data_IF_874687579281
#
_entry.id   IF_874687579281
#
_cell.length_a   1.000
_cell.length_b   1.000
_cell.length_c   1.000
_cell.angle_alpha   90.00
_cell.angle_beta   90.00
_cell.angle_gamma   90.00
#
_symmetry.space_group_name_H-M   'P 1'
#
loop_
_entity.id
_entity.type
_entity.pdbx_description
1 polymer ?
#
# COMPACT_ATOMS: atom_id res chain seq x y z
N UNK A 1 62.81 20.89 -39.10
CA UNK A 1 61.83 19.61 -39.41
C UNK A 1 61.50 19.34 -37.40
N UNK A 2 60.28 18.91 -37.68
CA UNK A 2 59.10 18.87 -36.30
C UNK A 2 59.45 18.37 -34.91
N UNK A 3 58.76 19.89 -34.62
CA UNK A 3 58.58 20.05 -32.79
C UNK A 3 57.81 18.77 -32.36
N UNK A 4 58.54 17.68 -31.44
CA UNK A 4 58.05 16.26 -30.74
C UNK A 4 57.19 17.22 -29.42
N UNK A 5 55.28 17.17 -29.88
CA UNK A 5 54.14 17.59 -28.98
C UNK A 5 54.18 16.11 -28.21
N UNK A 6 54.19 16.10 -26.92
CA UNK A 6 54.09 15.21 -25.77
C UNK A 6 52.57 15.51 -25.86
N UNK A 7 51.90 14.10 -26.31
CA UNK A 7 50.31 13.59 -25.91
C UNK A 7 50.62 13.44 -24.61
N UNK A 8 50.04 14.38 -23.60
CA UNK A 8 49.65 14.23 -22.10
C UNK A 8 47.76 13.36 -22.42
N UNK A 9 47.99 11.84 -22.47
CA UNK A 9 47.18 11.00 -21.90
C UNK A 9 46.31 11.70 -20.51
N UNK A 10 45.69 12.87 -20.80
CA UNK A 10 45.36 12.84 -18.89
C UNK A 10 43.88 12.22 -19.20
N UNK A 11 44.30 11.23 -17.94
CA UNK A 11 43.03 10.47 -17.36
C UNK A 11 41.64 10.82 -17.58
N UNK A 12 40.59 10.74 -18.42
CA UNK A 12 39.99 10.80 -18.02
C UNK A 12 38.82 9.11 -17.71
N UNK A 13 38.94 9.06 -16.64
CA UNK A 13 38.33 7.98 -15.76
C UNK A 13 37.09 8.72 -14.87
N UNK A 14 36.83 9.62 -14.78
CA UNK A 14 36.04 9.98 -14.33
C UNK A 14 34.41 10.19 -15.07
N UNK A 15 33.39 9.54 -13.70
CA UNK A 15 32.21 9.79 -14.23
C UNK A 15 31.04 8.73 -14.61
N UNK A 16 31.44 7.34 -14.54
CA UNK A 16 30.40 6.31 -14.76
C UNK A 16 30.26 5.66 -13.13
N UNK A 17 29.60 6.60 -12.52
CA UNK A 17 29.14 6.27 -11.11
C UNK A 17 28.01 7.43 -10.91
N UNK A 18 26.87 6.95 -11.18
CA UNK A 18 25.69 7.71 -10.89
C UNK A 18 25.07 6.88 -12.25
N UNK A 19 24.23 5.44 -11.92
CA UNK A 19 23.18 5.43 -11.93
C UNK A 19 22.52 3.52 -11.72
N UNK A 20 23.35 3.32 -10.38
CA UNK A 20 22.85 2.57 -9.27
C UNK A 20 21.47 2.83 -8.80
N UNK A 21 20.42 3.96 -9.15
CA UNK A 21 19.29 3.44 -8.61
C UNK A 21 18.53 2.11 -9.00
N UNK A 22 18.71 1.48 -8.16
CA UNK A 22 18.15 0.25 -7.94
C UNK A 22 16.61 0.00 -8.41
N UNK A 23 16.12 -0.40 -9.47
CA UNK A 23 15.22 0.15 -10.02
C UNK A 23 14.28 -0.87 -8.39
N UNK A 24 13.74 -0.20 -7.93
CA UNK A 24 12.48 -1.02 -6.82
C UNK A 24 11.70 -1.50 -7.87
N UNK A 25 11.58 -2.56 -8.60
CA UNK A 25 10.80 -3.47 -8.67
C UNK A 25 9.52 -4.00 -7.51
N UNK A 26 8.77 -2.70 -7.76
CA UNK A 26 7.14 -3.26 -7.28
C UNK A 26 6.85 -4.24 -7.98
N UNK A 27 6.73 -5.43 -7.62
CA UNK A 27 5.48 -6.51 -7.85
C UNK A 27 4.15 -6.72 -7.85
N UNK A 28 3.74 -5.15 -7.59
CA UNK A 28 2.35 -4.97 -7.91
C UNK A 28 1.46 -6.00 -9.32
N UNK A 29 0.39 -6.61 -8.53
CA UNK A 29 -0.68 -7.26 -9.33
C UNK A 29 -0.88 -6.69 -10.43
N UNK A 30 -1.14 -6.99 -11.93
CA UNK A 30 -1.60 -6.12 -13.31
C UNK A 30 -3.01 -5.26 -12.76
N UNK A 31 -3.62 -4.24 -12.78
CA UNK A 31 -4.56 -3.39 -12.61
C UNK A 31 -5.42 -3.61 -14.22
N UNK A 32 -6.40 -3.96 -14.29
CA UNK A 32 -7.59 -3.70 -15.08
C UNK A 32 -8.06 -2.95 -15.22
N UNK A 33 -8.02 -1.82 -14.48
CA UNK A 33 -8.80 -0.43 -14.84
C UNK A 33 -7.55 0.65 -15.08
N UNK A 34 -6.31 0.38 -14.74
CA UNK A 34 -5.34 1.46 -14.38
C UNK A 34 -5.41 2.64 -13.43
N UNK A 35 -6.81 1.93 -12.49
CA UNK A 35 -6.75 3.27 -11.84
C UNK A 35 -6.21 2.59 -9.92
N UNK A 36 -4.74 2.64 -10.09
CA UNK A 36 -3.44 2.98 -9.46
C UNK A 36 -3.73 4.60 -8.34
N UNK A 37 -3.88 4.17 -6.81
CA UNK A 37 -3.99 4.96 -6.17
C UNK A 37 -2.63 4.35 -5.20
N UNK A 38 -2.09 5.33 -5.13
CA UNK A 38 -0.77 4.92 -3.98
C UNK A 38 -0.75 5.79 -2.58
N UNK A 39 -1.17 5.43 -1.73
CA UNK A 39 -0.98 5.86 -0.12
C UNK A 39 0.48 5.38 0.45
N UNK A 40 0.43 6.42 1.63
CA UNK A 40 1.98 6.17 2.45
C UNK A 40 2.42 5.32 2.82
N UNK A 41 1.84 4.45 2.65
CA UNK A 41 2.16 2.45 3.24
C UNK A 41 1.45 1.17 2.96
N UNK A 42 0.51 1.85 1.55
CA UNK A 42 0.13 0.68 0.93
C UNK A 42 -0.18 1.53 -0.38
N UNK A 43 -0.39 0.68 -1.68
CA UNK A 43 -1.28 0.62 -2.99
C UNK A 43 -2.41 -0.01 -3.36
N UNK A 44 -2.89 0.67 -4.05
CA UNK A 44 -4.56 -0.02 -4.62
C UNK A 44 -4.61 -0.10 -5.87
N UNK A 45 -5.04 -0.92 -6.59
CA UNK A 45 -5.92 -0.86 -7.76
C UNK A 45 -7.19 -0.97 -7.26
N UNK A 46 -7.86 -0.08 -8.03
CA UNK A 46 -9.62 0.30 -7.61
C UNK A 46 -9.97 0.45 -8.95
N UNK A 47 -11.36 -0.32 -8.71
CA UNK A 47 -12.73 -0.22 -10.30
C UNK A 47 -13.83 0.75 -9.65
N UNK A 48 -13.59 1.67 -9.98
CA UNK A 48 -15.03 2.48 -9.77
C UNK A 48 -16.15 2.12 -10.11
N UNK A 49 -16.10 1.12 -11.29
CA UNK A 49 -17.42 0.67 -11.39
C UNK A 49 -18.16 -0.45 -10.61
N UNK A 50 -17.18 -0.99 -10.46
CA UNK A 50 -17.71 -2.04 -8.76
C UNK A 50 -17.86 -1.29 -7.84
N UNK A 51 -17.13 -0.11 -7.07
CA UNK A 51 -16.89 0.62 -6.09
C UNK A 51 -15.73 -0.30 -5.10
N UNK A 52 -15.09 -0.96 -5.46
CA UNK A 52 -14.14 -2.10 -5.00
C UNK A 52 -12.75 -2.19 -5.16
N UNK A 53 -12.01 -2.73 -4.81
CA UNK A 53 -10.24 -2.47 -5.00
C UNK A 53 -10.09 -4.20 -5.76
N UNK A 54 -9.31 -3.45 -6.84
CA UNK A 54 -8.98 -5.01 -7.54
C UNK A 54 -8.13 -6.17 -6.90
N UNK A 55 -7.29 -5.11 -5.59
CA UNK A 55 -6.09 -5.77 -5.48
C UNK A 55 -5.65 -4.45 -4.29
N UNK A 56 -4.92 -5.04 -3.04
CA UNK A 56 -4.17 -4.18 -2.10
C UNK A 56 -2.54 -4.93 -1.78
N UNK A 57 -1.79 -3.49 -1.72
CA UNK A 57 0.31 -4.48 -1.61
C UNK A 57 0.35 -3.30 -0.52
N UNK A 58 1.10 -3.94 0.16
CA UNK A 58 1.58 -3.35 1.31
C UNK A 58 2.56 -4.30 1.77
N UNK A 59 3.49 -3.26 2.52
CA UNK A 59 4.55 -4.03 3.27
C UNK A 59 4.59 -4.35 4.99
N UNK A 60 4.77 -5.12 5.54
CA UNK A 60 4.89 -5.90 6.72
C UNK A 60 6.02 -6.18 7.28
N UNK A 61 6.58 -4.96 8.31
CA UNK A 61 7.84 -5.52 8.81
C UNK A 61 7.89 -6.19 10.25
N UNK A 62 8.67 -7.05 10.88
CA UNK A 62 8.68 -7.56 12.15
C UNK A 62 8.58 -5.86 12.85
N UNK A 63 9.64 -4.73 12.66
CA UNK A 63 9.67 -3.33 13.40
C UNK A 63 8.22 -2.77 13.19
N UNK A 64 7.32 -2.89 12.17
CA UNK A 64 5.79 -2.02 12.33
C UNK A 64 5.31 -3.51 13.10
N UNK A 65 5.22 -4.47 12.96
CA UNK A 65 4.47 -4.97 14.23
C UNK A 65 4.55 -4.83 16.04
N UNK A 66 5.89 -4.22 16.45
CA UNK A 66 6.92 -4.54 17.42
C UNK A 66 6.43 -2.94 17.91
N UNK A 67 6.61 -1.88 17.00
CA UNK A 67 5.62 -1.08 17.36
C UNK A 67 4.68 -0.68 17.33
N UNK A 68 4.03 -1.26 17.13
CA UNK A 68 2.47 -1.05 17.11
C UNK A 68 1.47 -1.00 18.16
N UNK A 69 1.56 0.35 18.40
CA UNK A 69 0.72 0.92 19.65
C UNK A 69 -0.19 1.66 19.58
N UNK A 70 -1.06 2.31 17.97
CA UNK A 70 -2.03 2.60 17.79
C UNK A 70 -3.47 2.45 17.86
N UNK A 71 -3.74 3.11 18.65
CA UNK A 71 -5.82 2.70 18.92
C UNK A 71 -5.93 2.90 17.67
N UNK A 72 -7.34 1.76 17.24
CA UNK A 72 -8.01 2.18 15.96
C UNK A 72 -8.92 3.37 15.72
N UNK A 73 -8.57 4.10 14.63
CA UNK A 73 -8.99 5.33 14.53
C UNK A 73 -10.68 5.35 14.34
N UNK A 74 -11.13 4.08 13.55
CA UNK A 74 -11.99 4.03 12.80
C UNK A 74 -13.20 5.28 12.48
N UNK A 75 -12.84 6.03 11.45
CA UNK A 75 -12.77 7.11 11.04
C UNK A 75 -12.87 6.78 9.00
N UNK A 76 -13.62 5.81 9.19
CA UNK A 76 -14.39 5.47 7.30
C UNK A 76 -14.58 7.11 7.06
N UNK A 77 -13.89 7.24 5.42
CA UNK A 77 -14.62 8.31 4.72
C UNK A 77 -14.07 7.58 3.51
N UNK A 78 -14.03 8.53 2.42
CA UNK A 78 -14.13 8.25 0.71
C UNK A 78 -12.51 8.77 1.20
N UNK A 79 -12.06 8.26 0.43
CA UNK A 79 -10.84 8.17 -0.11
C UNK A 79 -10.49 9.78 -0.93
N UNK A 80 -9.77 10.75 -0.12
CA UNK A 80 -9.12 11.84 -0.86
C UNK A 80 -8.45 11.81 -2.35
N UNK A 81 -7.88 10.66 -2.36
CA UNK A 81 -6.71 10.83 -3.52
C UNK A 81 -7.17 9.49 -4.67
N UNK A 82 -8.43 9.31 -4.74
CA UNK A 82 -9.43 8.73 -6.01
C UNK A 82 -10.04 9.52 -6.68
N UNK A 83 -9.60 9.37 -8.07
CA UNK A 83 -9.92 10.41 -9.34
C UNK A 83 -11.32 10.87 -9.31
N UNK A 84 -12.13 10.17 -9.30
CA UNK A 84 -13.76 9.82 -9.04
C UNK A 84 -14.70 10.05 -7.91
N UNK A 85 -14.44 10.98 -6.92
CA UNK A 85 -14.51 10.77 -5.24
C UNK A 85 -16.07 10.79 -5.40
N UNK A 86 -16.85 11.21 -6.32
CA UNK A 86 -18.27 11.47 -6.42
C UNK A 86 -18.85 9.96 -6.97
N UNK A 87 -17.95 8.97 -7.28
CA UNK A 87 -18.84 7.71 -7.46
C UNK A 87 -18.21 6.73 -6.93
N UNK A 88 -16.60 6.86 -6.00
CA UNK A 88 -16.55 6.09 -5.12
C UNK A 88 -17.45 5.26 -4.04
N UNK A 89 -17.34 4.12 -3.62
CA UNK A 89 -18.05 4.09 -2.23
C UNK A 89 -18.53 4.82 -1.32
N UNK A 90 -19.30 4.63 -0.54
CA UNK A 90 -20.05 5.61 0.41
C UNK A 90 -20.44 5.18 1.34
N UNK A 91 -20.41 5.50 3.03
CA UNK A 91 -20.99 4.72 3.98
C UNK A 91 -22.15 4.49 4.14
N UNK A 92 -22.93 4.97 2.98
CA UNK A 92 -24.61 4.80 2.53
C UNK A 92 -24.24 3.27 1.97
N UNK A 93 -23.67 2.56 0.81
CA UNK A 93 -23.13 1.63 0.07
C UNK A 93 -23.31 0.27 1.20
N UNK A 94 -22.87 0.83 2.64
CA UNK A 94 -22.57 -0.71 3.60
C UNK A 94 -23.97 -0.37 4.59
N UNK A 95 -24.45 0.70 4.70
CA UNK A 95 -25.64 1.16 6.21
C UNK A 95 -27.20 0.21 5.38
N UNK A 96 -27.04 -0.89 6.66
CA UNK A 96 -28.41 -1.47 6.68
C UNK A 96 -27.85 -2.84 5.29
N UNK A 97 -27.29 -3.20 4.82
CA UNK A 97 -26.62 -4.04 3.77
C UNK A 97 -26.42 -5.32 4.42
N UNK A 98 -26.10 -5.46 5.85
CA UNK A 98 -25.60 -6.83 6.39
C UNK A 98 -24.44 -7.30 6.35
N UNK A 99 -23.77 -6.45 5.63
CA UNK A 99 -22.27 -6.34 5.48
C UNK A 99 -21.23 -5.43 6.29
N UNK A 100 -20.05 -6.31 6.43
CA UNK A 100 -18.93 -5.38 7.00
C UNK A 100 -18.81 -4.47 6.47
N UNK A 101 -18.09 -3.30 6.66
CA UNK A 101 -17.06 -2.54 6.22
C UNK A 101 -15.40 -3.21 6.32
N UNK A 102 -15.43 -4.41 5.61
CA UNK A 102 -14.03 -5.39 5.89
C UNK A 102 -12.99 -4.88 5.13
N UNK A 103 -11.80 -5.05 6.15
CA UNK A 103 -10.43 -4.19 5.56
C UNK A 103 -9.60 -5.03 4.40
N UNK A 104 -8.97 -4.80 3.71
CA UNK A 104 -8.08 -5.45 2.62
C UNK A 104 -7.00 -4.97 3.16
N UNK A 105 -6.35 -3.70 3.40
CA UNK A 105 -5.07 -3.66 4.02
C UNK A 105 -5.41 -3.43 5.89
N UNK A 106 -5.30 -4.56 7.08
CA UNK A 106 -5.93 -4.53 7.84
C UNK A 106 -5.56 -3.20 8.54
N UNK A 107 -6.02 -2.70 9.51
CA UNK A 107 -5.54 -1.57 10.76
C UNK A 107 -5.02 -2.16 11.73
N UNK A 108 -4.85 -3.64 11.78
CA UNK A 108 -4.21 -3.95 12.82
C UNK A 108 -2.83 -4.08 12.83
N UNK A 109 -2.30 -4.15 10.98
CA UNK A 109 -1.35 -3.54 10.79
C UNK A 109 -0.73 -2.48 10.43
N UNK A 110 -1.64 -1.41 10.61
CA UNK A 110 -0.78 0.03 10.44
C UNK A 110 -0.72 0.79 11.82
N UNK A 111 -0.84 0.02 12.70
CA UNK A 111 -0.69 0.78 14.30
C UNK A 111 0.35 1.36 14.49
N UNK A 112 1.72 1.43 13.53
CA UNK A 112 2.93 1.83 14.17
C UNK A 112 2.95 3.68 13.25
N UNK A 113 1.91 3.95 12.94
CA UNK A 113 2.06 5.49 12.22
C UNK A 113 0.61 5.62 12.04
N UNK A 114 0.64 7.11 12.30
CA UNK A 114 -1.13 7.39 12.41
C UNK A 114 -1.72 7.61 10.80
N UNK A 115 -0.46 8.12 10.28
CA UNK A 115 -1.51 8.50 8.55
C UNK A 115 -1.86 6.95 8.07
N UNK A 116 -0.80 5.67 8.48
CA UNK A 116 -0.87 4.72 8.48
C UNK A 116 -2.26 4.22 8.80
N UNK A 117 -2.50 4.31 9.89
CA UNK A 117 -3.66 3.96 10.46
C UNK A 117 -5.05 4.84 9.85
N UNK A 118 -4.90 5.75 9.62
CA UNK A 118 -6.29 6.34 9.14
C UNK A 118 -6.07 6.25 7.96
N UNK A 119 -5.27 6.33 6.99
CA UNK A 119 -5.35 5.92 5.46
C UNK A 119 -5.90 4.29 5.56
N UNK A 120 -5.78 3.57 6.79
CA UNK A 120 -6.40 2.13 6.39
C UNK A 120 -8.15 1.94 5.94
N UNK A 121 -8.41 3.37 6.96
CA UNK A 121 -9.99 3.20 6.86
C UNK A 121 -10.68 3.96 5.62
N UNK A 122 -9.63 4.66 4.71
CA UNK A 122 -10.72 4.87 3.46
C UNK A 122 -11.61 4.08 2.53
N UNK A 123 -12.31 4.28 1.97
CA UNK A 123 -13.62 3.52 1.82
C UNK A 123 -13.35 2.12 0.14
N UNK A 124 -12.27 2.89 -0.27
CA UNK A 124 -11.36 2.46 -0.91
C UNK A 124 -10.62 1.12 -0.81
N UNK A 125 -9.88 0.97 0.56
CA UNK A 125 -9.57 -0.46 1.13
C UNK A 125 -10.46 -1.12 1.84
N UNK A 126 -11.82 -0.62 1.61
CA UNK A 126 -13.32 -1.64 2.03
C UNK A 126 -14.01 -2.90 0.82
N UNK A 127 -14.40 -3.99 1.61
CA UNK A 127 -14.97 -4.81 0.30
C UNK A 127 -16.03 -5.10 1.64
N UNK A 128 -17.27 -4.97 0.80
CA UNK A 128 -18.28 -5.87 1.79
C UNK A 128 -18.09 -7.65 2.55
N UNK A 129 -18.17 -7.92 3.33
CA UNK A 129 -17.70 -8.93 4.08
C UNK A 129 -19.15 -9.08 4.90
N UNK A 130 -18.91 -10.56 4.96
CA UNK A 130 -19.83 -11.08 5.81
C UNK A 130 -19.52 -10.79 7.23
N UNK A 131 -20.37 -10.57 8.64
CA UNK A 131 -20.06 -10.28 9.64
C UNK A 131 -18.93 -12.00 10.34
N UNK A 132 -19.41 -13.04 10.05
CA UNK A 132 -18.61 -14.27 10.61
C UNK A 132 -17.47 -14.42 9.81
N UNK A 133 -17.25 -13.83 8.35
CA UNK A 133 -16.26 -13.98 7.29
C UNK A 133 -15.03 -12.89 8.20
N UNK A 134 -15.57 -11.79 8.04
CA UNK A 134 -14.78 -10.83 8.55
C UNK A 134 -14.15 -10.65 10.14
N UNK A 135 -14.81 -10.89 10.80
CA UNK A 135 -14.54 -11.43 12.39
C UNK A 135 -14.29 -12.82 12.72
N UNK A 136 -14.35 -13.14 12.18
CA UNK A 136 -14.03 -14.90 12.08
C UNK A 136 -12.54 -15.17 11.18
N UNK A 137 -12.86 -15.95 10.05
CA UNK A 137 -11.16 -16.27 9.31
C UNK A 137 -10.56 -15.25 8.79
N UNK A 138 -11.30 -14.20 8.33
CA UNK A 138 -10.41 -12.93 7.72
C UNK A 138 -9.78 -12.74 8.87
N UNK A 139 -9.87 -12.35 10.10
CA UNK A 139 -9.24 -11.77 11.02
C UNK A 139 -8.16 -12.87 11.76
N UNK A 140 -8.40 -13.32 11.95
CA UNK A 140 -7.48 -15.08 11.85
C UNK A 140 -6.42 -14.75 10.91
N UNK A 141 -6.63 -15.00 9.93
CA UNK A 141 -5.41 -14.89 8.95
C UNK A 141 -5.13 -13.61 8.96
N UNK A 142 -5.31 -12.34 8.98
CA UNK A 142 -4.55 -11.37 9.63
C UNK A 142 -3.47 -11.01 10.61
N UNK A 143 -4.03 -11.95 11.99
CA UNK A 143 -3.23 -12.66 13.03
C UNK A 143 -2.15 -13.28 12.62
N UNK A 144 -2.04 -13.83 11.95
CA UNK A 144 -1.40 -15.58 11.40
C UNK A 144 -0.49 -15.15 10.65
N UNK A 145 -0.55 -13.75 9.64
CA UNK A 145 0.38 -12.87 9.26
C UNK A 145 1.34 -12.25 9.90
N UNK A 146 0.88 -11.29 10.96
CA UNK A 146 1.33 -9.99 11.95
C UNK A 146 2.58 -11.49 13.08
N UNK A 147 1.86 -12.56 13.24
CA UNK A 147 2.68 -13.81 13.47
C UNK A 147 4.56 -14.14 12.66
N UNK A 148 3.76 -14.34 11.59
CA UNK A 148 4.62 -15.08 10.74
C UNK A 148 5.55 -13.97 10.63
N UNK A 149 5.30 -12.40 10.46
CA UNK A 149 6.70 -11.38 10.30
C UNK A 149 7.33 -11.24 11.48
N UNK A 150 6.86 -11.48 12.88
CA UNK A 150 7.23 -11.74 13.90
C UNK A 150 8.52 -12.47 13.99
N UNK A 151 8.07 -14.20 13.27
CA UNK A 151 8.93 -14.85 13.76
C UNK A 151 10.16 -14.96 12.26
N UNK A 152 10.17 -14.21 10.80
CA UNK A 152 10.48 -14.86 10.11
C UNK A 152 11.08 -13.93 9.03
N UNK A 153 10.95 -12.41 9.57
CA UNK A 153 11.46 -11.24 8.89
C UNK A 153 12.61 -10.98 10.02
#
# INVERSE_FOLDING_TARGET
MKKNKLIFIASILLGFVSNLCGQSFYFYPTSTTKDIISHKYYTISYSIENKLAEWTAYMLTKQQVLDGKLDRSDDFRRDPFIKDRSNSATLEDYKGSGYDRGHLTPAGDMKFDSIAMTESFFLTNMSPQLPDFNRGIWQRIEQQVRNWVQEYD
#
